data_IF_687502018328
#
_entry.id   IF_687502018328
#
_cell.length_a   1.000
_cell.length_b   1.000
_cell.length_c   1.000
_cell.angle_alpha   90.00
_cell.angle_beta   90.00
_cell.angle_gamma   90.00
#
_symmetry.space_group_name_H-M   'P 1'
#
loop_
_entity.id
_entity.type
_entity.pdbx_description
1 polymer ?
#
# COMPACT_ATOMS: atom_id res chain seq x y z
N UNK A 1 -27.21 -16.45 59.03
CA UNK A 1 -28.16 -15.41 58.01
C UNK A 1 -27.25 -14.34 58.18
N UNK A 2 -25.66 -14.01 56.41
CA UNK A 2 -25.75 -13.07 56.44
C UNK A 2 -25.95 -12.39 55.13
N UNK A 3 -26.67 -11.03 55.90
CA UNK A 3 -27.35 -9.98 54.52
C UNK A 3 -25.96 -9.10 54.27
N UNK A 4 -25.77 -9.07 53.03
CA UNK A 4 -24.10 -8.75 52.67
C UNK A 4 -24.77 -7.70 51.09
N UNK A 5 -24.43 -6.53 51.71
CA UNK A 5 -24.89 -5.27 51.31
C UNK A 5 -24.57 -5.29 49.63
N UNK A 6 -25.74 -5.49 49.09
CA UNK A 6 -26.17 -5.08 47.42
C UNK A 6 -25.73 -4.21 46.49
N UNK A 7 -26.52 -2.90 47.92
CA UNK A 7 -26.63 -1.32 47.31
C UNK A 7 -25.05 -0.91 47.04
N UNK A 8 -24.13 -1.24 47.89
CA UNK A 8 -23.20 -0.20 48.08
C UNK A 8 -22.03 -0.76 46.98
N UNK A 9 -22.08 -1.96 46.80
CA UNK A 9 -21.53 -2.16 45.03
C UNK A 9 -21.83 -1.62 44.13
N UNK A 10 -22.90 -1.70 43.93
CA UNK A 10 -23.60 -1.00 42.75
C UNK A 10 -23.22 0.44 42.38
N UNK A 11 -23.18 1.69 43.59
CA UNK A 11 -23.04 2.93 43.68
C UNK A 11 -21.33 2.77 43.27
N UNK A 12 -20.56 2.05 44.10
CA UNK A 12 -19.16 2.02 43.82
C UNK A 12 -18.82 1.66 42.19
N UNK A 13 -19.65 0.93 42.07
CA UNK A 13 -19.06 0.49 40.42
C UNK A 13 -20.00 1.39 39.02
N UNK A 14 -21.09 2.24 39.41
CA UNK A 14 -21.50 3.43 39.13
C UNK A 14 -20.53 4.26 38.99
N UNK A 15 -20.22 4.60 39.99
CA UNK A 15 -19.17 5.98 40.34
C UNK A 15 -17.69 5.85 39.40
N UNK A 16 -17.33 4.69 39.37
CA UNK A 16 -16.34 4.42 38.60
C UNK A 16 -16.44 4.10 37.19
N UNK A 17 -17.52 4.14 36.59
CA UNK A 17 -17.87 4.05 35.76
C UNK A 17 -17.96 5.64 35.05
N UNK A 18 -18.84 6.00 35.71
CA UNK A 18 -19.10 7.12 35.44
C UNK A 18 -17.66 8.09 34.93
N UNK A 19 -16.89 7.62 36.01
CA UNK A 19 -15.29 8.65 36.33
C UNK A 19 -14.51 8.24 35.01
N UNK A 20 -14.47 6.60 34.15
CA UNK A 20 -13.93 6.27 33.28
C UNK A 20 -14.70 7.19 31.91
N UNK A 21 -16.27 7.16 32.10
CA UNK A 21 -16.68 8.29 30.86
C UNK A 21 -16.11 9.70 30.79
N UNK A 22 -15.99 10.55 32.03
CA UNK A 22 -15.89 11.97 32.20
C UNK A 22 -14.11 11.86 31.73
N UNK A 23 -13.39 10.60 31.97
CA UNK A 23 -11.98 10.66 31.46
C UNK A 23 -11.95 10.56 29.99
N UNK A 24 -12.64 10.00 29.60
CA UNK A 24 -12.60 9.56 27.82
C UNK A 24 -12.88 11.23 27.49
N UNK A 25 -13.75 11.80 27.83
CA UNK A 25 -14.66 13.12 27.03
C UNK A 25 -13.21 13.72 26.95
N UNK A 26 -12.66 13.84 28.39
CA UNK A 26 -11.78 14.84 28.76
C UNK A 26 -10.61 14.59 27.64
N UNK A 27 -10.04 13.80 27.60
CA UNK A 27 -9.20 13.00 26.75
C UNK A 27 -9.71 13.41 25.00
N UNK A 28 -10.50 13.22 24.79
CA UNK A 28 -11.50 13.55 23.74
C UNK A 28 -11.55 14.75 23.07
N UNK A 29 -11.28 15.42 24.21
CA UNK A 29 -11.32 17.10 24.29
C UNK A 29 -10.50 17.27 24.12
N UNK A 30 -8.82 17.05 24.17
CA UNK A 30 -7.74 16.89 24.46
C UNK A 30 -7.07 16.70 23.04
N UNK A 31 -7.65 16.49 21.92
CA UNK A 31 -7.75 15.76 20.61
C UNK A 31 -7.15 14.24 20.48
N UNK A 32 -6.89 13.92 22.24
CA UNK A 32 -6.64 12.12 22.09
C UNK A 32 -7.13 11.39 21.36
N UNK A 33 -7.46 10.91 20.23
CA UNK A 33 -7.82 10.10 19.36
C UNK A 33 -8.32 8.73 20.15
N UNK A 34 -10.25 8.66 20.22
CA UNK A 34 -10.21 7.22 21.05
C UNK A 34 -9.93 6.22 19.55
N UNK A 35 -9.14 5.54 20.45
CA UNK A 35 -8.58 3.79 19.63
C UNK A 35 -10.32 3.38 19.79
N UNK A 36 -10.83 2.77 18.49
CA UNK A 36 -11.58 2.11 18.35
C UNK A 36 -10.66 0.35 18.42
N UNK A 37 -11.16 -0.52 19.06
CA UNK A 37 -10.42 -1.99 18.68
C UNK A 37 -10.81 -2.50 17.35
N UNK A 38 -11.48 -1.76 16.98
CA UNK A 38 -11.82 -2.33 15.18
C UNK A 38 -10.24 -2.42 14.49
N UNK A 39 -10.51 -3.78 14.61
CA UNK A 39 -8.93 -4.18 13.52
C UNK A 39 -8.61 -3.20 12.31
N UNK A 40 -7.47 -2.63 12.41
CA UNK A 40 -7.44 -1.89 10.90
C UNK A 40 -7.79 -2.55 9.73
N UNK A 41 -8.74 -2.46 9.36
CA UNK A 41 -9.20 -3.19 7.71
C UNK A 41 -9.18 -2.19 7.06
N UNK A 42 -8.59 -2.14 5.80
CA UNK A 42 -8.29 -1.50 4.37
C UNK A 42 -9.95 -2.33 3.78
N UNK A 43 -10.73 -1.09 3.13
CA UNK A 43 -11.88 -1.74 2.75
C UNK A 43 -11.98 -1.44 1.42
N UNK A 44 -11.73 -2.18 0.39
CA UNK A 44 -11.89 -1.74 -1.27
C UNK A 44 -13.32 -1.61 -1.53
N UNK A 45 -13.76 -0.57 -1.74
CA UNK A 45 -14.97 0.09 -2.26
C UNK A 45 -15.91 -0.74 -3.28
N UNK A 46 -16.73 -1.15 -3.48
CA UNK A 46 -17.18 -1.16 -4.92
C UNK A 46 -17.77 0.07 -5.65
N UNK A 47 -17.01 0.31 -6.80
CA UNK A 47 -17.70 1.74 -7.55
C UNK A 47 -18.35 1.03 -8.59
N UNK A 48 -18.94 1.88 -9.36
CA UNK A 48 -19.78 1.63 -10.69
C UNK A 48 -18.74 2.26 -12.15
N UNK A 49 -18.68 1.85 -13.21
CA UNK A 49 -18.26 2.36 -14.43
C UNK A 49 -16.86 2.67 -14.30
N UNK A 50 -16.21 3.15 -14.89
CA UNK A 50 -14.25 3.25 -15.49
C UNK A 50 -13.56 3.29 -13.95
N UNK A 51 -12.72 2.48 -14.14
CA UNK A 51 -11.56 2.46 -13.27
C UNK A 51 -10.63 3.72 -13.31
N UNK A 52 -10.28 4.43 -11.99
CA UNK A 52 -9.51 4.98 -12.00
C UNK A 52 -7.97 5.04 -13.03
N UNK A 53 -7.48 5.67 -13.82
CA UNK A 53 -6.41 5.81 -14.62
C UNK A 53 -5.50 6.74 -13.36
N UNK A 54 -6.01 7.60 -13.23
CA UNK A 54 -4.27 8.62 -12.10
C UNK A 54 -4.88 8.21 -10.48
N UNK A 55 -3.97 9.15 -9.83
CA UNK A 55 -3.94 8.92 -8.93
C UNK A 55 -4.71 10.03 -8.01
N UNK A 56 -5.26 10.90 -8.83
CA UNK A 56 -6.19 12.18 -9.09
C UNK A 56 -7.49 12.64 -9.83
N UNK A 57 -7.87 11.02 -10.23
CA UNK A 57 -9.02 11.04 -10.48
C UNK A 57 -10.07 11.20 -9.29
N UNK A 58 -11.07 11.89 -9.81
CA UNK A 58 -12.57 11.99 -8.53
C UNK A 58 -13.32 10.62 -8.03
N UNK A 59 -12.77 9.73 -8.63
CA UNK A 59 -13.36 8.19 -7.98
C UNK A 59 -12.86 8.27 -6.05
N UNK A 60 -11.64 8.26 -6.39
CA UNK A 60 -10.97 8.76 -5.01
C UNK A 60 -11.36 9.35 -3.66
N UNK A 61 -12.81 10.24 -4.12
CA UNK A 61 -13.16 10.54 -3.14
C UNK A 61 -14.55 9.41 -3.03
N UNK A 62 -14.97 9.12 -3.22
CA UNK A 62 -16.01 7.72 -2.80
C UNK A 62 -15.77 6.95 -1.67
N UNK A 63 -14.02 6.75 -1.65
CA UNK A 63 -13.19 5.24 -0.93
C UNK A 63 -13.16 6.33 0.25
N UNK A 64 -13.15 6.08 1.67
CA UNK A 64 -12.51 6.57 2.67
C UNK A 64 -10.99 6.25 2.52
N UNK A 65 -10.15 6.59 3.03
CA UNK A 65 -8.82 6.54 3.43
C UNK A 65 -8.71 6.41 4.76
N UNK A 66 -7.72 4.91 4.93
CA UNK A 66 -7.27 4.45 6.72
C UNK A 66 -5.54 4.85 6.15
N UNK A 67 -5.31 5.41 7.07
CA UNK A 67 -3.55 5.41 7.45
C UNK A 67 -3.29 4.88 8.42
N UNK A 68 -2.45 4.06 7.84
CA UNK A 68 -1.37 2.59 8.36
C UNK A 68 0.25 3.27 9.15
N UNK A 69 0.56 3.02 10.60
CA UNK A 69 1.65 3.17 10.60
C UNK A 69 2.68 2.57 9.89
N UNK A 70 4.01 2.58 9.67
CA UNK A 70 4.83 2.48 9.08
C UNK A 70 6.30 1.85 10.33
N UNK A 71 7.21 1.22 10.27
CA UNK A 71 8.00 1.04 11.02
C UNK A 71 8.86 0.66 10.55
N UNK A 72 10.59 0.64 10.83
CA UNK A 72 11.60 0.02 10.15
C UNK A 72 11.99 -1.32 9.90
N UNK A 73 12.63 -1.71 8.92
CA UNK A 73 13.01 -3.00 8.88
C UNK A 73 13.80 -3.10 10.18
N UNK A 74 13.83 -4.44 11.20
CA UNK A 74 14.56 -4.62 12.02
C UNK A 74 14.87 -5.90 12.13
N UNK A 75 13.71 -6.99 11.35
CA UNK A 75 13.99 -8.70 11.15
C UNK A 75 15.73 -9.15 10.96
N UNK A 76 16.10 -8.25 9.56
CA UNK A 76 17.24 -8.85 9.40
C UNK A 76 18.32 -7.70 9.16
N UNK A 77 19.80 -8.13 9.17
CA UNK A 77 20.58 -7.43 8.98
C UNK A 77 21.22 -7.10 7.20
N UNK A 78 21.36 -6.36 7.14
CA UNK A 78 21.86 -4.74 8.32
C UNK A 78 20.34 -4.41 8.56
N UNK A 79 19.78 -4.01 9.91
CA UNK A 79 18.93 -3.24 10.22
C UNK A 79 18.71 -1.87 9.63
N UNK A 80 17.63 -1.29 9.59
CA UNK A 80 17.43 -0.52 9.84
C UNK A 80 16.28 0.26 10.38
N UNK A 81 16.21 0.69 11.76
CA UNK A 81 15.17 1.27 12.32
C UNK A 81 15.07 2.30 12.43
N UNK A 82 14.93 3.28 11.37
CA UNK A 82 15.13 4.52 11.33
C UNK A 82 14.78 4.92 10.05
N UNK A 83 13.37 4.41 9.29
CA UNK A 83 12.45 5.23 8.11
C UNK A 83 11.92 6.65 8.57
N UNK A 84 12.30 7.16 7.15
CA UNK A 84 11.71 8.87 7.38
C UNK A 84 10.30 8.90 7.03
N UNK A 85 9.83 7.76 6.14
CA UNK A 85 8.34 7.57 6.48
C UNK A 85 7.76 6.48 7.12
N UNK A 86 7.26 7.44 7.81
CA UNK A 86 5.87 6.63 9.17
C UNK A 86 4.90 6.63 9.10
N UNK A 87 4.16 6.71 7.48
CA UNK A 87 2.55 6.60 7.53
C UNK A 87 2.51 6.73 6.59
N UNK A 88 1.29 5.83 5.76
CA UNK A 88 1.15 5.32 4.65
C UNK A 88 -0.56 5.54 4.57
N UNK A 89 -1.02 6.88 3.51
CA UNK A 89 -2.96 6.42 3.23
C UNK A 89 -3.17 5.72 2.39
N UNK A 90 -3.73 5.08 2.38
CA UNK A 90 -4.63 4.04 2.22
C UNK A 90 -5.96 4.18 1.64
N UNK A 91 -6.23 4.22 -0.09
CA UNK A 91 -7.29 4.04 -0.51
C UNK A 91 -8.07 2.79 -1.16
N UNK A 92 -8.69 2.43 -1.48
CA UNK A 92 -8.97 1.00 -2.63
C UNK A 92 -10.55 1.05 -2.95
N UNK A 93 -10.33 0.58 -3.87
CA UNK A 93 -11.52 0.69 -5.18
C UNK A 93 -11.64 -0.35 -5.92
N UNK A 94 -12.78 -1.09 -6.56
CA UNK A 94 -13.25 -2.19 -7.32
C UNK A 94 -14.84 -2.20 -7.97
N UNK A 95 -14.56 -2.61 -9.17
CA UNK A 95 -15.62 -2.11 -10.32
C UNK A 95 -16.09 -3.53 -10.57
N UNK A 96 -15.76 -4.63 -9.49
CA UNK A 96 -15.87 -6.35 -10.18
C UNK A 96 -15.23 -7.17 -11.04
N UNK A 97 -14.43 -6.34 -11.96
CA UNK A 97 -13.40 -6.41 -12.89
C UNK A 97 -12.15 -6.33 -12.84
N UNK A 98 -11.95 -4.94 -12.12
CA UNK A 98 -10.56 -4.38 -11.63
C UNK A 98 -10.21 -4.38 -10.18
N UNK A 99 -9.58 -3.91 -9.63
CA UNK A 99 -8.94 -3.58 -8.37
C UNK A 99 -8.17 -2.14 -8.38
N UNK A 100 -7.95 -1.46 -7.78
CA UNK A 100 -7.02 -0.30 -7.91
C UNK A 100 -7.02 0.34 -6.24
N UNK A 101 -5.73 0.59 -5.84
CA UNK A 101 -5.09 1.17 -4.83
C UNK A 101 -4.78 2.45 -5.05
N UNK A 102 -4.80 3.73 -4.31
CA UNK A 102 -4.02 4.93 -3.51
C UNK A 102 -3.26 4.73 -2.68
N UNK A 103 -2.22 5.37 -3.14
CA UNK A 103 -1.35 5.03 -1.93
C UNK A 103 -0.43 6.09 -2.28
N UNK A 104 -0.54 7.30 -1.00
CA UNK A 104 -0.02 8.73 -0.35
C UNK A 104 0.92 8.52 1.08
N UNK A 105 2.05 9.32 0.69
CA UNK A 105 3.00 9.42 1.53
C UNK A 105 3.68 10.83 1.80
N UNK A 106 4.40 11.41 2.88
CA UNK A 106 5.11 12.25 2.52
C UNK A 106 6.02 12.23 2.33
N UNK A 107 7.04 12.88 1.59
CA UNK A 107 8.63 12.82 0.95
C UNK A 107 9.13 14.26 0.70
N UNK A 108 9.69 15.05 1.36
CA UNK A 108 9.97 16.24 1.07
C UNK A 108 10.94 16.49 -0.32
N UNK A 109 11.34 15.19 -0.94
CA UNK A 109 12.05 14.97 -1.66
C UNK A 109 11.61 14.13 -2.70
N UNK A 110 11.94 14.52 -3.87
CA UNK A 110 11.20 14.02 -5.18
C UNK A 110 12.13 12.85 -5.71
N UNK A 111 12.91 11.52 -5.45
CA UNK A 111 13.82 10.85 -5.96
C UNK A 111 13.88 9.77 -7.12
N UNK A 112 12.91 10.89 -8.36
CA UNK A 112 12.53 10.02 -9.34
C UNK A 112 13.37 9.28 -10.34
N UNK A 113 15.13 9.78 -10.17
CA UNK A 113 16.01 9.39 -11.14
C UNK A 113 17.11 8.66 -10.53
N UNK A 114 17.66 7.49 -10.98
CA UNK A 114 19.04 7.05 -10.98
C UNK A 114 20.08 7.66 -11.31
N UNK A 115 21.22 7.72 -10.16
CA UNK A 115 22.05 8.31 -11.11
C UNK A 115 23.88 7.43 -9.97
N UNK A 116 24.31 7.65 -10.06
CA UNK A 116 25.62 6.94 -9.14
C UNK A 116 25.69 7.52 -7.61
N UNK A 117 24.88 6.42 -6.92
CA UNK A 117 25.35 7.75 -4.97
C UNK A 117 23.53 8.00 -4.84
N UNK A 118 22.40 8.16 -5.62
CA UNK A 118 21.39 8.40 -5.89
C UNK A 118 20.18 7.22 -5.60
N UNK A 119 19.19 6.86 -5.05
CA UNK A 119 18.72 5.90 -4.33
C UNK A 119 16.84 6.28 -5.27
N UNK A 120 16.24 5.53 -5.17
CA UNK A 120 14.70 6.15 -5.84
C UNK A 120 13.59 5.98 -4.92
N UNK A 121 12.65 6.50 -5.17
CA UNK A 121 11.53 6.63 -4.30
C UNK A 121 10.90 5.71 -4.49
N UNK A 122 10.02 4.53 -3.76
CA UNK A 122 9.49 3.10 -4.34
C UNK A 122 8.27 2.82 -3.18
N UNK A 123 7.18 2.27 -3.55
CA UNK A 123 6.25 1.90 -2.60
C UNK A 123 5.92 0.59 -3.10
N UNK A 124 5.23 -0.35 -2.48
CA UNK A 124 5.05 -1.69 -2.28
C UNK A 124 3.87 -2.38 -2.02
N UNK A 125 2.98 -2.94 -2.63
CA UNK A 125 1.82 -3.92 -1.90
C UNK A 125 2.38 -5.40 -1.93
N UNK A 126 2.26 -5.98 -1.31
CA UNK A 126 2.20 -7.20 -0.86
C UNK A 126 0.93 -8.16 -0.33
N UNK A 127 1.00 -9.30 -1.28
CA UNK A 127 0.20 -10.12 -0.53
C UNK A 127 0.02 -11.77 -0.64
N UNK A 128 0.09 -12.40 0.28
CA UNK A 128 0.00 -14.21 0.25
C UNK A 128 -0.27 -14.48 -1.02
N UNK A 129 0.00 -15.45 -1.57
CA UNK A 129 -0.14 -16.77 -2.11
C UNK A 129 -0.80 -17.91 -1.58
N UNK A 130 -1.87 -18.32 -1.20
CA UNK A 130 -2.76 -19.34 -1.09
C UNK A 130 -3.05 -18.99 0.92
N UNK A 131 -3.69 -19.63 1.48
CA UNK A 131 -4.45 -19.37 2.68
C UNK A 131 -3.41 -19.62 3.83
N UNK A 132 -1.92 -20.07 3.55
CA UNK A 132 -1.25 -20.03 4.61
C UNK A 132 -0.35 -18.90 5.29
N UNK A 133 -0.18 -19.05 6.24
CA UNK A 133 0.49 -17.85 6.83
C UNK A 133 1.86 -17.40 6.07
N UNK A 134 1.96 -16.64 5.03
CA UNK A 134 3.71 -16.30 4.54
C UNK A 134 3.78 -15.14 5.50
N UNK A 135 5.17 -15.02 6.19
CA UNK A 135 5.69 -14.12 6.57
C UNK A 135 5.54 -12.47 5.69
N UNK A 136 5.27 -11.99 5.69
CA UNK A 136 5.12 -10.36 4.91
C UNK A 136 6.60 -9.63 4.96
N UNK A 137 7.62 -9.98 5.07
CA UNK A 137 8.78 -9.33 4.64
C UNK A 137 9.17 -10.75 3.46
N UNK A 138 8.50 -10.62 2.25
CA UNK A 138 8.49 -11.36 1.15
C UNK A 138 8.68 -12.75 1.12
N UNK A 139 7.53 -13.29 2.37
CA UNK A 139 7.14 -14.82 2.34
C UNK A 139 8.42 -15.44 2.99
N UNK A 140 8.23 -16.99 2.80
CA UNK A 140 8.88 -18.33 3.58
C UNK A 140 8.49 -18.94 2.86
N UNK A 141 9.83 -20.45 2.78
CA UNK A 141 9.79 -21.58 2.10
C UNK A 141 8.17 -22.02 1.87
N UNK A 142 7.93 -22.60 0.86
CA UNK A 142 6.58 -23.02 0.59
C UNK A 142 5.26 -21.78 1.14
N UNK A 143 5.63 -20.81 0.99
CA UNK A 143 4.80 -19.91 1.47
C UNK A 143 5.00 -18.48 0.91
N UNK A 144 4.89 -18.50 -0.52
CA UNK A 144 5.45 -17.05 -1.56
C UNK A 144 4.23 -15.67 -1.13
N UNK A 145 4.71 -14.94 -1.64
CA UNK A 145 4.16 -13.61 -1.69
C UNK A 145 4.33 -12.99 -2.80
N UNK A 146 3.34 -12.66 -3.48
CA UNK A 146 3.28 -11.66 -4.95
C UNK A 146 3.27 -10.11 -4.46
N UNK A 147 4.04 -9.45 -4.84
CA UNK A 147 4.28 -8.16 -4.85
C UNK A 147 4.49 -7.45 -5.85
N UNK A 148 3.62 -6.32 -5.40
CA UNK A 148 3.51 -4.97 -6.84
C UNK A 148 4.48 -4.19 -6.15
N UNK A 149 5.36 -3.57 -7.24
CA UNK A 149 6.36 -2.82 -6.67
C UNK A 149 6.58 -1.70 -7.81
N UNK A 150 5.84 -0.15 -7.54
CA UNK A 150 5.89 1.11 -8.32
C UNK A 150 7.04 1.31 -7.55
N UNK A 151 7.96 2.02 -8.65
CA UNK A 151 9.35 2.80 -8.54
C UNK A 151 9.26 4.46 -9.43
N UNK A 152 9.98 5.02 -8.81
CA UNK A 152 9.70 6.34 -9.44
C UNK A 152 10.41 6.58 -10.44
N UNK A 153 11.50 5.81 -10.69
CA UNK A 153 12.55 6.11 -12.01
C UNK A 153 11.65 5.59 -12.91
N UNK A 154 10.57 4.40 -12.52
CA UNK A 154 10.04 3.59 -13.70
C UNK A 154 9.12 4.24 -14.38
N UNK A 155 8.06 4.97 -13.49
CA UNK A 155 7.09 6.44 -14.09
C UNK A 155 8.03 7.24 -14.51
N UNK A 156 9.02 7.90 -14.34
CA UNK A 156 9.81 9.14 -14.56
C UNK A 156 10.20 8.80 -16.44
N UNK A 157 10.64 7.27 -16.76
CA UNK A 157 11.16 6.94 -18.15
C UNK A 157 9.63 6.76 -18.84
N UNK A 158 8.59 6.47 -18.18
CA UNK A 158 7.27 6.60 -18.97
C UNK A 158 6.81 7.65 -19.44
N UNK A 159 6.91 8.54 -18.17
CA UNK A 159 6.30 10.24 -18.41
C UNK A 159 7.23 11.00 -19.78
N UNK A 160 8.65 10.93 -19.23
CA UNK A 160 9.66 11.12 -20.76
C UNK A 160 9.31 10.51 -21.97
N UNK A 161 8.83 9.41 -22.23
CA UNK A 161 8.73 8.58 -23.39
C UNK A 161 7.40 9.28 -23.96
N UNK A 162 6.30 9.41 -23.64
CA UNK A 162 4.84 9.64 -23.95
C UNK A 162 5.35 11.39 -24.10
N UNK A 163 6.15 11.99 -23.54
CA UNK A 163 6.29 13.91 -23.33
C UNK A 163 7.10 13.68 -25.29
N UNK A 164 8.12 12.84 -25.39
CA UNK A 164 8.49 12.53 -26.61
C UNK A 164 8.07 12.35 -27.95
N UNK A 165 6.95 11.16 -27.87
CA UNK A 165 6.36 10.92 -28.62
C UNK A 165 5.67 11.47 -30.30
N UNK A 166 5.26 12.83 -29.67
CA UNK A 166 4.92 14.16 -30.74
C UNK A 166 6.13 15.07 -31.14
N UNK A 167 7.74 14.55 -31.03
CA UNK A 167 9.24 15.39 -31.41
C UNK A 167 9.60 14.06 -32.42
N UNK A 168 8.74 13.46 -33.26
CA UNK A 168 9.30 12.27 -34.04
C UNK A 168 9.20 12.94 -35.08
N UNK A 169 10.39 14.18 -35.69
CA UNK A 169 10.80 14.57 -36.94
C UNK A 169 11.06 13.37 -37.39
N UNK A 170 10.68 13.15 -39.28
CA UNK A 170 11.83 12.62 -39.89
C UNK A 170 12.46 13.09 -40.14
N UNK A 171 13.97 12.34 -40.02
CA UNK A 171 15.19 12.83 -40.82
C UNK A 171 16.14 12.88 -40.19
N UNK A 172 16.14 12.81 -38.32
CA UNK A 172 17.26 12.97 -37.72
C UNK A 172 18.35 11.90 -37.66
N UNK A 173 19.26 11.91 -37.15
CA UNK A 173 20.17 10.71 -36.47
C UNK A 173 19.26 10.10 -35.30
N UNK A 174 19.59 8.63 -35.80
CA UNK A 174 19.01 7.70 -34.90
C UNK A 174 20.06 7.92 -33.82
N UNK A 175 19.16 8.92 -32.71
CA UNK A 175 19.67 8.26 -31.32
C UNK A 175 19.39 7.23 -30.53
N UNK A 176 20.18 6.17 -30.22
CA UNK A 176 20.06 4.96 -29.38
C UNK A 176 18.93 5.37 -28.57
N UNK A 177 18.17 4.92 -28.15
CA UNK A 177 16.65 5.24 -27.79
C UNK A 177 17.45 4.50 -26.19
N UNK A 178 17.99 5.32 -25.27
CA UNK A 178 18.43 4.61 -23.88
C UNK A 178 17.46 4.73 -23.04
N UNK A 179 16.74 5.31 -23.39
CA UNK A 179 15.42 4.91 -22.15
C UNK A 179 14.55 3.78 -22.15
N UNK A 180 14.65 2.65 -21.12
CA UNK A 180 14.17 0.96 -21.41
C UNK A 180 12.62 1.51 -21.78
N UNK A 181 11.82 0.16 -22.51
CA UNK A 181 10.99 0.26 -22.72
C UNK A 181 10.15 -0.17 -21.12
N UNK A 182 9.22 0.61 -20.48
CA UNK A 182 8.19 -0.18 -19.32
C UNK A 182 6.99 -0.51 -19.82
N UNK A 183 6.54 -1.39 -20.07
CA UNK A 183 4.77 -1.38 -19.90
C UNK A 183 4.42 -0.92 -18.67
N UNK A 184 5.17 -0.88 -18.01
CA UNK A 184 4.04 0.00 -15.89
C UNK A 184 4.93 0.58 -15.52
N UNK A 185 5.23 1.37 -14.98
CA UNK A 185 6.05 1.76 -13.35
C UNK A 185 5.87 1.09 -12.37
N UNK A 186 5.14 -0.23 -12.42
CA UNK A 186 5.12 -1.51 -11.39
C UNK A 186 5.64 -2.79 -11.73
N UNK A 187 6.84 -3.00 -10.96
CA UNK A 187 7.15 -4.31 -10.98
C UNK A 187 6.36 -5.53 -10.36
N UNK A 188 5.70 -6.28 -11.16
CA UNK A 188 5.25 -7.85 -10.81
C UNK A 188 6.68 -8.85 -10.19
N UNK A 189 6.12 -9.09 -9.03
CA UNK A 189 7.23 -9.62 -8.00
C UNK A 189 6.96 -10.80 -7.62
N UNK A 190 7.92 -12.36 -6.86
CA UNK A 190 7.47 -13.26 -6.12
C UNK A 190 8.46 -13.11 -5.33
N UNK A 191 8.30 -13.68 -3.93
CA UNK A 191 8.98 -13.83 -3.07
C UNK A 191 8.78 -15.31 -2.25
N UNK A 192 10.02 -16.08 -1.80
CA UNK A 192 9.90 -16.85 -0.90
C UNK A 192 10.26 -16.98 0.09
N UNK A 193 10.90 -15.93 0.54
CA UNK A 193 12.00 -15.70 1.35
C UNK A 193 12.90 -14.41 1.25
N UNK A 194 13.47 -14.01 2.24
CA UNK A 194 14.84 -12.76 2.16
C UNK A 194 15.70 -13.39 1.02
N UNK A 195 16.04 -12.49 -0.02
CA UNK A 195 16.62 -12.95 -0.76
C UNK A 195 16.31 -13.77 -1.77
N UNK A 196 14.83 -14.19 -1.89
CA UNK A 196 14.21 -14.60 -3.36
C UNK A 196 13.75 -13.93 -4.06
N UNK A 197 13.75 -12.44 -4.18
CA UNK A 197 12.57 -11.52 -4.72
C UNK A 197 12.83 -11.97 -6.45
N UNK A 198 11.78 -12.33 -6.77
CA UNK A 198 12.29 -12.46 -8.78
C UNK A 198 11.18 -11.75 -9.04
N UNK A 199 11.49 -11.20 -10.24
CA UNK A 199 10.90 -11.10 -11.06
C UNK A 199 10.02 -11.52 -12.33
N UNK A 200 8.14 -11.99 -12.12
CA UNK A 200 7.57 -12.19 -12.72
C UNK A 200 7.94 -12.09 -14.56
N UNK A 201 8.00 -13.61 -14.99
CA UNK A 201 8.58 -13.37 -16.50
C UNK A 201 7.30 -12.43 -17.75
N UNK A 202 5.95 -12.46 -17.44
CA UNK A 202 5.02 -11.86 -17.66
C UNK A 202 4.94 -9.97 -16.94
N UNK A 203 5.02 -9.20 -17.23
CA UNK A 203 4.97 -8.17 -17.11
C UNK A 203 3.83 -6.91 -17.23
N UNK A 204 3.44 -5.99 -17.05
CA UNK A 204 2.59 -5.12 -17.09
C UNK A 204 1.18 -5.47 -16.72
N UNK A 205 0.40 -6.76 -16.70
CA UNK A 205 -0.40 -6.77 -16.24
C UNK A 205 -1.16 -5.52 -14.85
N UNK A 206 -0.22 -5.65 -13.92
CA UNK A 206 0.01 -4.37 -12.76
C UNK A 206 0.43 -3.01 -13.38
N UNK A 207 -0.85 -1.82 -13.73
CA UNK A 207 -0.33 -0.65 -13.90
C UNK A 207 0.09 0.47 -12.92
N UNK A 208 0.71 1.02 -12.97
CA UNK A 208 1.14 2.05 -12.09
C UNK A 208 0.86 3.80 -12.94
N UNK A 209 0.65 4.27 -12.12
CA UNK A 209 0.66 5.94 -12.18
C UNK A 209 0.96 6.27 -10.74
N UNK A 210 1.86 7.47 -11.20
CA UNK A 210 2.07 8.36 -10.08
C UNK A 210 2.90 9.49 -10.02
N UNK A 211 2.66 10.53 -9.39
CA UNK A 211 3.05 12.13 -8.93
C UNK A 211 3.91 12.40 -7.48
N UNK A 212 4.40 13.29 -7.99
CA UNK A 212 5.38 14.35 -6.67
C UNK A 212 4.42 15.34 -6.84
N UNK A 213 3.81 16.04 -5.54
CA UNK A 213 3.13 17.45 -5.34
C UNK A 213 3.25 17.73 -3.97
N UNK A 214 3.95 18.95 -3.64
CA UNK A 214 3.82 19.51 -2.49
C UNK A 214 3.97 18.39 -1.08
N UNK A 215 5.65 17.69 -1.49
CA UNK A 215 6.03 16.76 -0.54
C UNK A 215 5.32 15.64 -0.52
N UNK A 216 4.51 15.17 -1.02
CA UNK A 216 3.35 14.17 -1.27
C UNK A 216 3.62 13.20 -2.73
N UNK A 217 4.06 12.28 -2.24
CA UNK A 217 3.95 10.99 -3.22
C UNK A 217 2.60 10.64 -3.37
N UNK A 218 1.78 10.66 -4.75
CA UNK A 218 0.34 9.96 -5.09
C UNK A 218 0.78 8.85 -5.84
N UNK A 219 0.65 7.78 -5.83
CA UNK A 219 0.64 6.51 -6.22
C UNK A 219 -0.84 5.58 -6.18
N UNK A 220 -0.90 5.42 -7.68
CA UNK A 220 -2.10 4.50 -7.94
C UNK A 220 -1.82 3.22 -8.46
N UNK A 221 -1.75 2.06 -8.16
CA UNK A 221 -1.74 0.66 -8.86
C UNK A 221 -2.88 0.10 -9.35
N UNK A 222 -3.16 -0.30 -10.41
CA UNK A 222 -4.78 -0.94 -10.56
C UNK A 222 -4.12 -2.83 -11.58
N UNK A 223 -4.87 -3.86 -11.28
CA UNK A 223 -4.91 -4.79 -12.04
C UNK A 223 -6.39 -5.44 -11.94
N UNK A 224 -6.60 -6.11 -12.79
CA UNK A 224 -7.61 -7.26 -12.88
C UNK A 224 -7.53 -8.09 -12.29
N UNK A 225 -9.17 -8.18 -11.09
CA UNK A 225 -9.53 -9.38 -10.57
C UNK A 225 -9.27 -10.81 -10.78
N UNK A 226 -9.66 -11.24 -12.26
CA UNK A 226 -9.63 -12.48 -12.83
C UNK A 226 -8.00 -12.70 -12.97
N UNK A 227 -7.44 -13.60 -12.49
CA UNK A 227 -6.28 -14.23 -12.63
C UNK A 227 -5.96 -15.36 -14.06
N UNK A 228 -4.78 -15.25 -14.05
CA UNK A 228 -4.52 -15.50 -15.72
C UNK A 228 -3.51 -16.66 -15.34
N UNK A 229 -2.46 -15.96 -13.89
CA UNK A 229 -1.75 -17.06 -13.49
C UNK A 229 -1.94 -17.90 -11.84
N UNK A 230 -2.31 -18.44 -11.90
CA UNK A 230 -3.14 -19.13 -10.89
C UNK A 230 -2.46 -19.39 -9.38
N UNK A 231 -0.94 -20.16 -9.94
CA UNK A 231 0.11 -20.01 -9.00
C UNK A 231 0.84 -18.94 -8.09
N UNK A 232 0.59 -17.85 -9.03
CA UNK A 232 1.90 -16.73 -9.13
C UNK A 232 1.14 -15.47 -8.85
N UNK A 233 -0.05 -15.24 -8.52
CA UNK A 233 -0.66 -14.15 -8.42
C UNK A 233 -2.07 -14.29 -7.52
N UNK A 234 -2.09 -12.93 -6.37
CA UNK A 234 -2.93 -13.26 -5.32
C UNK A 234 -4.09 -13.17 -5.83
N UNK A 235 -5.14 -14.41 -5.62
CA UNK A 235 -6.51 -14.37 -5.28
C UNK A 235 -7.04 -13.15 -4.83
N UNK A 236 -7.92 -12.11 -5.67
CA UNK A 236 -8.77 -11.16 -5.06
C UNK A 236 -10.37 -11.22 -5.36
N UNK A 237 -11.11 -11.01 -4.61
CA UNK A 237 -11.89 -11.64 -4.82
C UNK A 237 -13.16 -10.92 -4.19
N UNK A 238 -14.19 -10.16 -4.53
CA UNK A 238 -15.18 -9.23 -4.40
C UNK A 238 -16.27 -10.24 -3.33
N UNK A 239 -16.91 -9.31 -2.17
CA UNK A 239 -17.28 -9.62 -0.88
C UNK A 239 -16.20 -11.16 0.29
N UNK A 240 -14.97 -11.21 -0.01
CA UNK A 240 -14.10 -12.09 0.68
C UNK A 240 -12.73 -10.96 1.01
N UNK A 241 -12.00 -11.26 2.14
CA UNK A 241 -11.68 -10.56 3.07
C UNK A 241 -9.71 -11.38 2.44
N UNK A 242 -9.02 -10.83 2.43
CA UNK A 242 -7.52 -11.08 1.95
C UNK A 242 -6.79 -10.01 3.07
N UNK A 243 -5.08 -10.48 2.80
CA UNK A 243 -4.53 -9.72 3.94
C UNK A 243 -3.42 -9.03 2.35
N UNK A 244 -3.19 -7.92 3.06
CA UNK A 244 -2.48 -7.04 2.20
C UNK A 244 -0.94 -6.27 3.55
N UNK A 245 0.27 -6.47 2.75
CA UNK A 245 1.12 -5.63 3.41
C UNK A 245 1.94 -4.43 2.56
N UNK A 246 2.66 -3.70 3.05
CA UNK A 246 3.04 -2.33 2.69
C UNK A 246 4.57 -2.18 2.57
N UNK A 247 4.67 -1.76 1.91
CA UNK A 247 6.79 -1.39 2.26
C UNK A 247 6.82 0.30 1.70
N UNK A 248 7.69 1.00 1.92
CA UNK A 248 8.24 1.99 1.46
C UNK A 248 9.35 2.37 1.35
N UNK A 249 9.77 3.18 0.20
CA UNK A 249 11.45 3.17 0.42
C UNK A 249 11.57 5.00 -0.04
N UNK A 250 12.37 6.03 0.71
CA UNK A 250 12.71 7.21 0.57
C UNK A 250 14.38 7.10 -0.14
N UNK A 251 13.92 7.55 -1.15
CA UNK A 251 15.77 7.77 -1.66
C UNK A 251 16.53 8.72 -1.36
N UNK A 252 15.63 9.85 -0.65
CA UNK A 252 17.07 10.68 0.17
C UNK A 252 17.29 9.77 0.91
N UNK A 253 16.46 9.21 1.94
CA UNK A 253 17.56 8.54 3.10
C UNK A 253 17.83 7.28 2.88
N UNK A 254 17.99 7.16 1.78
CA UNK A 254 18.86 5.74 1.07
C UNK A 254 18.27 4.59 1.01
N UNK A 255 17.35 4.44 1.26
CA UNK A 255 16.44 3.28 1.31
C UNK A 255 16.46 2.32 -0.21
N UNK A 256 16.55 1.31 0.22
CA UNK A 256 16.46 -0.09 -0.96
C UNK A 256 16.80 -1.00 -0.33
N UNK A 257 16.16 -1.82 -1.21
CA UNK A 257 16.13 -3.54 -0.80
C UNK A 257 15.62 -3.54 0.17
N UNK A 258 16.37 -4.36 1.14
CA UNK A 258 15.87 -4.55 2.84
C UNK A 258 15.69 -3.19 3.50
N UNK A 259 16.16 -2.22 3.40
CA UNK A 259 16.30 -0.91 3.87
C UNK A 259 15.22 -0.17 3.66
N UNK A 260 14.00 -0.23 4.42
CA UNK A 260 13.07 0.61 3.61
C UNK A 260 12.17 0.48 5.00
N UNK A 261 10.99 1.03 4.97
CA UNK A 261 9.85 1.38 6.05
C UNK A 261 8.37 0.04 5.80
N UNK A 262 8.62 -0.50 6.72
CA UNK A 262 7.25 -2.02 6.21
C UNK A 262 5.93 -1.59 7.53
N UNK A 263 4.87 -1.93 6.78
CA UNK A 263 3.26 -2.02 7.34
C UNK A 263 3.13 -4.06 7.28
N UNK A 264 3.05 -4.63 8.80
CA UNK A 264 2.66 -6.15 8.40
C UNK A 264 1.77 -6.59 7.65
N UNK A 265 0.85 -7.21 7.67
CA UNK A 265 -0.33 -7.92 7.59
C UNK A 265 -1.42 -6.91 8.14
N UNK A 266 -2.29 -6.32 7.40
CA UNK A 266 -3.38 -5.98 7.23
C UNK A 266 -4.67 -6.70 6.69
N UNK A 267 -6.41 -6.86 7.06
CA UNK A 267 -6.94 -7.23 6.89
C UNK A 267 -7.63 -6.24 5.49
N UNK A 268 -7.84 -6.97 4.37
CA UNK A 268 -8.25 -6.42 3.61
C UNK A 268 -9.34 -7.10 2.58
N UNK A 269 -10.69 -6.16 3.15
CA UNK A 269 -12.05 -6.61 3.19
C UNK A 269 -12.41 -5.71 1.66
N UNK A 270 -12.60 -6.21 0.79
CA UNK A 270 -13.31 -6.30 -0.65
C UNK A 270 -14.62 -6.39 -0.53
N UNK A 271 -15.56 -5.67 -1.01
CA UNK A 271 -17.27 -4.99 -0.67
C UNK A 271 -17.47 -6.45 -1.89
N UNK A 272 -18.77 -7.32 -1.89
CA UNK A 272 -19.28 -7.42 -2.75
C UNK A 272 -19.72 -6.36 -4.07
N UNK A 273 -19.59 -7.40 -4.83
CA UNK A 273 -20.12 -6.49 -6.28
C UNK A 273 -21.86 -6.15 -5.75
N UNK A 274 -22.10 -5.07 -5.88
CA UNK A 274 -23.59 -4.37 -5.84
C UNK A 274 -24.19 -5.10 -7.17
N UNK A 275 -25.51 -5.83 -6.47
CA UNK A 275 -26.39 -5.95 -7.42
C UNK A 275 -27.39 -4.97 -7.48
N UNK A 276 -27.14 -5.19 -9.10
CA UNK A 276 -28.23 -4.05 -9.22
C UNK A 276 -29.94 -4.76 -8.99
#
# INVERSE_FOLDING_TARGET
>A
MRTTSIGSARFHVLGFLSGLIVIASVLGAFGVPLVSSEGMTIRSFSVQGEMPKTADDTVWQTASSITIPLSGQVITRPVWPEPTVRALTVRSVHNGTDIAFLLEWQDNTKNDRLTPGTFRDGVAIGFPLGDAPAFFCMGQLDHYINIWHWKADWQSDIDRRAARAPEKKEGGVRTFEVIPRRVSSVEDLIGGGFSTLTTKDKQGRVQGQGFWKDGVWHVMMRRPLLSEEQENEATLVPGRIQTVSFSVWNGENKERNGQKAVAPWFQLRIDPVEKL
#
